data_IF_281975763344
#
_entry.id   IF_281975763344
#
_cell.length_a   1.000
_cell.length_b   1.000
_cell.length_c   1.000
_cell.angle_alpha   90.00
_cell.angle_beta   90.00
_cell.angle_gamma   90.00
#
_symmetry.space_group_name_H-M   'P 1'
#
loop_
_entity.id
_entity.type
_entity.pdbx_description
1 polymer ?
#
# COMPACT_ATOMS: atom_id res chain seq x y z
N UNK A 1 13.53 21.70 3.17
CA UNK A 1 13.18 20.92 3.80
C UNK A 1 12.24 19.99 3.15
N UNK A 2 10.82 20.52 2.24
CA UNK A 2 10.13 19.72 1.67
C UNK A 2 10.64 18.54 0.65
N UNK A 3 11.02 19.02 -0.10
CA UNK A 3 11.90 17.89 -0.76
C UNK A 3 12.23 16.31 0.06
N UNK A 4 12.93 16.75 0.88
CA UNK A 4 13.77 15.93 2.37
C UNK A 4 12.14 14.78 2.15
N UNK A 5 11.23 15.46 3.28
CA UNK A 5 9.97 14.80 3.63
C UNK A 5 9.10 14.26 2.47
N UNK A 6 9.53 14.59 1.53
CA UNK A 6 8.69 14.12 0.69
C UNK A 6 9.68 13.11 -0.27
N UNK A 7 10.95 12.42 -0.12
CA UNK A 7 11.57 11.20 -0.31
C UNK A 7 11.02 10.66 0.87
N UNK A 8 11.07 11.02 2.32
CA UNK A 8 10.70 10.06 3.14
C UNK A 8 9.40 9.13 2.90
N UNK A 9 8.89 10.23 2.82
CA UNK A 9 7.30 9.67 2.73
C UNK A 9 6.93 8.56 1.64
N UNK A 10 8.19 9.03 0.35
CA UNK A 10 7.61 8.16 -0.38
C UNK A 10 8.34 6.67 -0.05
N UNK A 11 9.49 6.89 0.77
CA UNK A 11 10.28 5.58 0.55
C UNK A 11 9.62 4.86 1.34
N UNK A 12 8.73 5.54 2.39
CA UNK A 12 7.41 4.82 3.58
C UNK A 12 6.62 4.03 2.89
N UNK A 13 6.26 4.62 1.58
CA UNK A 13 4.96 4.02 1.10
C UNK A 13 5.75 3.10 0.35
N UNK A 14 6.68 3.18 -0.43
CA UNK A 14 6.62 2.12 -1.15
C UNK A 14 7.84 0.77 -0.65
N UNK A 15 8.26 1.21 0.78
CA UNK A 15 8.49 -0.05 1.53
C UNK A 15 8.04 -1.61 1.33
N UNK A 16 6.48 -1.61 1.14
CA UNK A 16 5.87 -3.00 1.09
C UNK A 16 6.15 -3.32 -0.42
N UNK A 17 6.57 -2.37 -1.67
CA UNK A 17 7.39 -2.83 -2.93
C UNK A 17 8.54 -3.31 -2.97
N UNK A 18 9.43 -2.94 -2.51
CA UNK A 18 10.61 -3.02 -2.03
C UNK A 18 10.50 -4.20 -1.53
N UNK A 19 10.21 -4.64 -0.01
CA UNK A 19 9.02 -6.04 0.35
C UNK A 19 8.95 -6.88 -0.86
N UNK A 20 8.09 -6.84 -1.52
CA UNK A 20 7.20 -8.01 -2.78
C UNK A 20 8.31 -7.98 -3.73
N UNK A 21 9.08 -7.14 -3.99
CA UNK A 21 10.55 -6.99 -5.02
C UNK A 21 10.87 -8.40 -4.52
N UNK A 22 11.68 -8.11 -3.37
CA UNK A 22 12.49 -9.01 -3.00
C UNK A 22 11.79 -10.54 -2.56
N UNK A 23 10.56 -10.59 -2.59
CA UNK A 23 10.22 -12.13 -2.02
C UNK A 23 10.00 -12.35 -3.76
N UNK A 24 9.54 -11.79 -4.96
CA UNK A 24 9.78 -12.03 -6.46
C UNK A 24 11.16 -12.53 -6.71
N UNK A 25 12.40 -12.33 -5.96
CA UNK A 25 13.81 -11.93 -6.10
C UNK A 25 14.34 -13.87 -5.83
N UNK A 26 13.42 -14.01 -4.51
CA UNK A 26 13.98 -14.99 -3.62
C UNK A 26 12.73 -16.44 -4.20
N UNK A 27 11.77 -16.07 -4.90
CA UNK A 27 10.59 -16.78 -5.96
C UNK A 27 11.15 -17.29 -7.28
N UNK A 28 12.37 -16.43 -7.44
CA UNK A 28 12.86 -16.16 -9.10
C UNK A 28 11.68 -16.12 -10.11
N UNK A 29 10.40 -15.22 -9.28
CA UNK A 29 9.87 -14.54 -10.37
C UNK A 29 10.04 -13.64 -11.18
N UNK A 30 10.17 -13.28 -12.03
CA UNK A 30 10.65 -12.46 -12.92
C UNK A 30 9.59 -11.06 -13.11
N UNK A 31 9.93 -9.75 -13.04
CA UNK A 31 9.38 -8.76 -13.10
C UNK A 31 9.72 -7.62 -14.42
N UNK A 32 9.15 -7.66 -15.81
CA UNK A 32 9.56 -7.54 -16.65
C UNK A 32 9.15 -5.69 -16.69
N UNK A 33 10.02 -4.62 -17.13
CA UNK A 33 10.04 -3.67 -17.13
C UNK A 33 8.51 -2.84 -17.51
N UNK A 34 8.14 -3.25 -18.38
CA UNK A 34 6.47 -3.00 -18.64
C UNK A 34 5.48 -3.06 -17.15
N UNK A 35 5.62 -4.08 -16.62
CA UNK A 35 4.57 -4.47 -15.38
C UNK A 35 5.51 -3.90 -14.52
N UNK A 36 6.41 -3.42 -14.33
CA UNK A 36 7.25 -2.53 -13.34
C UNK A 36 6.68 -1.16 -13.66
N UNK A 37 6.94 -0.43 -15.15
CA UNK A 37 6.02 0.62 -15.11
C UNK A 37 4.40 0.62 -15.10
N UNK A 38 3.56 -0.52 -15.06
CA UNK A 38 2.42 -0.51 -14.53
C UNK A 38 2.41 -0.40 -13.08
N UNK A 39 3.26 -1.08 -12.06
CA UNK A 39 2.95 -0.99 -10.57
C UNK A 39 3.26 0.48 -10.26
N UNK A 40 4.08 1.01 -11.30
CA UNK A 40 4.51 2.76 -10.72
C UNK A 40 3.28 3.04 -11.17
N UNK A 41 2.92 3.20 -12.06
CA UNK A 41 1.73 4.33 -12.80
C UNK A 41 0.47 3.78 -11.59
N UNK A 42 0.21 2.49 -11.60
CA UNK A 42 -0.86 2.16 -10.80
C UNK A 42 -0.73 3.65 -9.09
N UNK A 43 0.34 2.95 -8.33
CA UNK A 43 0.63 3.66 -7.53
C UNK A 43 0.91 4.86 -7.44
N UNK A 44 1.63 5.70 -8.59
CA UNK A 44 1.37 7.14 -8.80
C UNK A 44 -0.12 8.06 -9.05
N UNK A 45 -1.09 7.02 -9.40
CA UNK A 45 -2.29 7.73 -9.53
C UNK A 45 -3.39 7.00 -8.64
N UNK A 46 -3.26 6.19 -7.92
CA UNK A 46 -3.52 6.48 -6.45
C UNK A 46 -3.14 7.13 -5.39
N UNK A 47 -2.08 7.51 -5.27
CA UNK A 47 -1.50 8.33 -5.01
C UNK A 47 -2.05 10.09 -4.96
N UNK A 48 -1.93 10.11 -6.07
CA UNK A 48 -2.31 11.13 -6.73
C UNK A 48 -3.95 11.47 -6.59
N UNK A 49 -5.05 10.25 -6.74
CA UNK A 49 -6.53 10.72 -6.33
C UNK A 49 -6.35 10.39 -5.05
N UNK A 50 -5.85 9.76 -4.12
CA UNK A 50 -5.90 9.75 -2.42
C UNK A 50 -5.46 11.72 -2.17
N UNK A 51 -4.42 11.63 -2.37
CA UNK A 51 -4.30 13.66 -2.17
C UNK A 51 -5.38 14.73 -2.42
N UNK A 52 -6.11 14.44 -4.05
CA UNK A 52 -7.08 15.38 -4.49
C UNK A 52 -8.26 14.93 -3.36
N UNK A 53 -8.64 13.93 -2.96
CA UNK A 53 -9.39 13.38 -2.05
C UNK A 53 -9.09 14.46 -0.70
N UNK A 54 -7.91 14.06 -0.33
CA UNK A 54 -7.59 14.22 1.11
C UNK A 54 -7.20 16.14 1.12
N UNK A 55 -7.30 16.56 -0.01
CA UNK A 55 -6.96 18.39 -0.42
C UNK A 55 -8.01 18.50 0.21
N UNK A 56 -9.33 17.93 -0.49
CA UNK A 56 -11.01 17.97 -0.64
C UNK A 56 -11.39 18.05 1.09
N UNK A 57 -11.25 16.98 1.60
CA UNK A 57 -11.14 17.14 3.24
C UNK A 57 -10.59 18.06 4.06
N UNK A 58 -9.59 18.06 3.77
CA UNK A 58 -8.29 19.45 4.34
C UNK A 58 -9.37 20.76 4.18
N UNK A 59 -10.45 20.67 3.62
CA UNK A 59 -11.24 22.25 3.72
C UNK A 59 -12.45 21.88 4.64
N UNK A 60 -12.38 20.89 5.19
CA UNK A 60 -13.91 20.26 6.19
C UNK A 60 -13.45 20.79 7.26
N UNK A 61 -11.85 19.48 7.28
CA UNK A 61 -11.56 19.29 8.72
C UNK A 61 -10.35 20.26 9.51
N UNK A 62 -10.83 20.79 10.69
CA UNK A 62 -9.31 21.41 11.46
C UNK A 62 -8.15 20.27 11.50
N UNK A 63 -6.90 20.84 11.07
CA UNK A 63 -5.87 20.45 11.01
C UNK A 63 -5.56 19.54 12.44
N UNK A 64 -6.07 19.82 13.51
CA UNK A 64 -5.95 19.35 14.99
C UNK A 64 -7.02 18.40 15.26
N UNK A 65 -7.38 17.96 14.49
CA UNK A 65 -8.68 16.96 14.28
C UNK A 65 -7.89 15.95 13.64
N UNK A 66 -7.81 15.75 12.41
CA UNK A 66 -7.31 14.97 11.95
C UNK A 66 -5.75 14.47 12.19
N UNK A 67 -4.83 15.26 13.38
CA UNK A 67 -3.81 14.78 13.51
C UNK A 67 -3.88 13.84 15.05
N UNK A 68 -5.31 14.48 15.46
CA UNK A 68 -6.00 13.42 16.50
C UNK A 68 -6.21 12.19 16.32
N UNK A 69 -7.06 11.95 15.32
CA UNK A 69 -7.76 10.81 14.90
C UNK A 69 -6.95 10.13 13.76
N UNK A 70 -5.76 10.64 13.56
CA UNK A 70 -4.42 9.48 12.83
C UNK A 70 -3.84 9.23 13.81
N UNK A 71 -3.13 10.01 14.95
CA UNK A 71 -2.85 9.27 16.24
C UNK A 71 -3.64 8.28 16.94
N UNK A 72 -4.58 8.15 17.29
CA UNK A 72 -5.81 7.27 17.62
C UNK A 72 -6.11 6.37 16.98
N UNK A 73 -6.32 6.19 15.64
CA UNK A 73 -5.82 5.54 14.90
C UNK A 73 -4.73 4.51 14.80
N UNK A 74 -3.17 4.92 15.00
CA UNK A 74 -2.73 4.49 14.71
C UNK A 74 -2.00 3.52 16.29
N UNK A 75 -2.45 4.12 17.22
CA UNK A 75 -2.20 3.92 18.58
C UNK A 75 -3.22 2.31 18.41
N UNK A 76 -4.87 2.19 18.38
CA UNK A 76 -5.55 1.58 18.01
C UNK A 76 -4.89 0.16 17.33
N UNK A 77 -4.26 0.31 16.61
CA UNK A 77 -3.93 -0.89 15.19
C UNK A 77 -2.86 -1.25 16.20
N UNK A 78 -1.63 -0.57 16.84
CA UNK A 78 -0.24 -0.94 17.07
C UNK A 78 -0.67 -1.50 18.12
N UNK A 79 -1.62 -1.57 19.08
CA UNK A 79 -2.01 -2.04 20.36
C UNK A 79 -3.34 -3.14 20.10
N UNK A 80 -3.94 -3.12 19.11
CA UNK A 80 -4.36 -4.82 18.46
C UNK A 80 -3.41 -5.80 18.43
N UNK A 81 -2.08 -5.44 16.93
CA UNK A 81 -1.27 -6.23 16.50
C UNK A 81 -0.41 -6.86 17.90
N UNK A 82 -0.06 -5.55 19.21
CA UNK A 82 1.31 -6.14 20.27
C UNK A 82 -0.32 -7.07 21.21
N UNK A 83 -1.25 -6.79 21.15
CA UNK A 83 -2.12 -8.14 21.76
C UNK A 83 -2.35 -9.24 21.71
N UNK A 84 -2.49 -9.16 20.26
CA UNK A 84 -2.52 -10.28 19.01
C UNK A 84 -0.71 -11.24 18.92
N UNK A 85 -0.13 -10.36 18.60
CA UNK A 85 1.27 -11.00 19.09
C UNK A 85 1.58 -11.75 20.42
N UNK A 86 0.79 -11.27 21.52
CA UNK A 86 0.87 -11.71 22.73
C UNK A 86 -0.12 -13.18 23.06
N UNK A 87 -1.19 -12.95 22.23
CA UNK A 87 -1.70 -13.90 22.79
C UNK A 87 -1.31 -14.91 21.93
N UNK A 88 -1.29 -15.25 20.68
CA UNK A 88 0.01 -16.27 19.42
C UNK A 88 0.65 -16.88 20.28
N UNK A 89 1.48 -16.49 21.23
CA UNK A 89 2.44 -17.16 21.82
C UNK A 89 1.75 -18.27 22.79
N UNK A 90 0.57 -18.09 23.13
CA UNK A 90 -0.82 -19.58 23.87
C UNK A 90 -1.15 -20.05 22.98
N UNK A 91 -1.90 -19.71 22.03
CA UNK A 91 -2.74 -20.65 20.88
C UNK A 91 -2.17 -20.68 19.70
N UNK A 92 -1.43 -21.73 19.12
CA UNK A 92 -0.95 -22.21 18.03
C UNK A 92 -2.11 -21.64 16.80
N UNK A 93 -1.27 -20.57 15.86
CA UNK A 93 -1.90 -20.80 14.57
C UNK A 93 -3.45 -21.14 14.33
N UNK A 94 -4.69 -20.19 14.94
CA UNK A 94 -5.33 -19.97 14.30
C UNK A 94 -5.23 -18.76 13.10
N UNK A 95 -4.66 -18.88 11.90
CA UNK A 95 -4.99 -17.87 11.16
C UNK A 95 -5.20 -16.43 11.29
N UNK A 96 -4.28 -15.65 10.34
CA UNK A 96 -5.52 -13.97 10.29
C UNK A 96 -6.51 -14.49 9.12
N UNK A 97 -7.25 -15.66 9.53
CA UNK A 97 -8.43 -15.66 9.32
C UNK A 97 -9.75 -15.01 9.70
N UNK A 98 -9.64 -13.67 9.67
CA UNK A 98 -10.97 -13.01 9.82
C UNK A 98 -11.58 -13.32 9.00
N UNK A 99 -12.93 -14.38 9.20
CA UNK A 99 -13.80 -13.99 8.20
C UNK A 99 -14.02 -12.88 8.24
N UNK A 100 -14.01 -11.94 6.70
CA UNK A 100 -14.34 -10.91 6.89
C UNK A 100 -15.52 -10.12 7.08
N UNK A 101 -15.68 -9.65 8.46
CA UNK A 101 -16.76 -9.12 8.78
C UNK A 101 -17.28 -8.60 7.88
N UNK A 102 -17.34 -7.71 6.93
CA UNK A 102 -17.67 -7.42 5.79
C UNK A 102 -17.62 -9.12 4.70
N UNK A 103 -18.36 -9.89 4.06
CA UNK A 103 -18.58 -10.74 2.88
C UNK A 103 -18.57 -10.15 2.07
N UNK A 104 -18.13 -8.80 1.73
CA UNK A 104 -18.37 -8.17 0.45
C UNK A 104 -17.58 -9.26 -0.59
N UNK A 105 -18.19 -10.02 -1.06
CA UNK A 105 -17.66 -10.81 -1.99
C UNK A 105 -17.52 -10.28 -3.11
N UNK A 106 -17.15 -9.08 -3.69
CA UNK A 106 -16.68 -8.56 -4.91
C UNK A 106 -15.96 -9.23 -5.20
N UNK A 107 -15.96 -9.87 -6.67
CA UNK A 107 -14.09 -10.80 -7.52
C UNK A 107 -13.27 -10.06 -7.84
N UNK A 108 -13.16 -8.49 -7.71
CA UNK A 108 -11.88 -8.56 -7.90
C UNK A 108 -11.11 -7.74 -6.57
N UNK A 109 -12.01 -7.11 -5.86
CA UNK A 109 -11.78 -7.66 -4.00
C UNK A 109 -10.96 -8.50 -3.38
N UNK A 110 -11.37 -9.67 -3.77
CA UNK A 110 -11.15 -10.92 -3.30
C UNK A 110 -9.56 -11.37 -3.87
N UNK A 111 -9.36 -10.88 -4.98
CA UNK A 111 -7.81 -11.03 -5.67
C UNK A 111 -6.81 -9.88 -4.99
N UNK A 112 -7.20 -8.55 -5.33
CA UNK A 112 -6.29 -7.91 -4.19
C UNK A 112 -6.20 -8.59 -2.52
N UNK A 113 -7.16 -8.73 -1.62
CA UNK A 113 -6.91 -9.61 -0.65
C UNK A 113 -5.92 -10.39 -0.67
N UNK A 114 -5.60 -11.44 -1.52
CA UNK A 114 -4.91 -12.57 -1.51
C UNK A 114 -3.71 -11.95 -2.23
N UNK A 115 -3.39 -11.13 -3.07
CA UNK A 115 -2.12 -10.61 -3.46
C UNK A 115 -1.36 -9.75 -1.99
N UNK A 116 -2.48 -9.35 -1.14
CA UNK A 116 -1.72 -8.12 -0.11
C UNK A 116 -0.58 -8.91 0.62
N UNK A 117 -1.91 -10.47 1.07
CA UNK A 117 -1.66 -11.50 1.97
C UNK A 117 0.30 -11.76 1.48
N UNK A 118 -0.03 -12.57 0.36
CA UNK A 118 1.10 -12.88 -0.34
C UNK A 118 1.25 -12.76 -1.98
N UNK A 119 2.58 -12.01 -2.03
CA UNK A 119 2.75 -10.94 -2.98
C UNK A 119 2.58 -11.67 -4.14
N UNK A 120 3.11 -13.14 -3.89
CA UNK A 120 3.40 -14.12 -4.67
C UNK A 120 2.63 -14.60 -5.56
N UNK A 121 1.27 -14.58 -5.32
CA UNK A 121 0.05 -15.05 -5.60
C UNK A 121 -0.72 -14.30 -6.90
N UNK A 122 0.17 -12.94 -7.05
CA UNK A 122 -0.02 -12.17 -8.22
C UNK A 122 0.77 -12.77 -9.38
N UNK A 123 1.35 -13.51 -9.04
CA UNK A 123 1.22 -14.26 -10.77
C UNK A 123 0.40 -15.72 -10.50
N UNK A 124 -0.71 -15.67 -11.32
CA UNK A 124 -2.00 -16.11 -11.31
C UNK A 124 -1.77 -17.43 -12.27
N UNK A 125 -1.10 -17.03 -13.36
CA UNK A 125 -0.46 -18.42 -14.43
C UNK A 125 0.19 -19.11 -14.13
N UNK A 126 1.45 -19.03 -13.10
CA UNK A 126 2.51 -19.66 -12.60
C UNK A 126 3.44 -19.72 -13.72
N UNK A 127 3.68 -18.60 -14.42
CA UNK A 127 4.65 -18.52 -15.71
C UNK A 127 5.74 -18.25 -14.75
N UNK A 128 6.17 -18.21 -13.66
CA UNK A 128 7.57 -17.58 -13.44
C UNK A 128 7.29 -15.85 -13.71
N UNK A 129 6.66 -15.12 -14.36
CA UNK A 129 6.96 -13.84 -14.89
C UNK A 129 5.74 -12.88 -14.79
N UNK A 130 5.66 -12.09 -13.97
CA UNK A 130 3.97 -11.09 -14.08
C UNK A 130 3.89 -10.47 -14.98
N UNK A 131 3.10 -10.85 -15.82
CA UNK A 131 2.29 -10.27 -17.12
C UNK A 131 1.89 -8.80 -16.60
N UNK A 132 1.70 -7.73 -17.78
CA UNK A 132 0.87 -6.46 -17.75
C UNK A 132 -0.57 -6.50 -16.75
N UNK A 133 -1.61 -7.66 -16.89
CA UNK A 133 -2.75 -7.50 -16.46
C UNK A 133 -2.62 -8.13 -14.63
N UNK A 134 -1.43 -9.14 -14.65
CA UNK A 134 -0.62 -9.10 -12.96
C UNK A 134 -0.09 -8.44 -12.26
N UNK A 135 0.79 -7.93 -13.09
CA UNK A 135 0.75 -5.94 -12.44
C UNK A 135 -0.07 -5.30 -12.02
N UNK A 136 -1.22 -5.11 -12.62
CA UNK A 136 -2.42 -3.91 -12.81
C UNK A 136 -2.59 -4.53 -11.17
N UNK A 137 -3.17 -5.98 -10.68
CA UNK A 137 -3.91 -5.85 -9.94
C UNK A 137 -2.59 -5.95 -8.43
N UNK A 138 -1.67 -6.25 -8.95
CA UNK A 138 -0.66 -6.18 -8.15
C UNK A 138 -0.24 -4.73 -7.84
N UNK A 139 -0.23 -3.84 -9.13
CA UNK A 139 0.06 -2.48 -8.27
C UNK A 139 -1.15 -1.38 -7.79
N UNK A 140 -2.17 -2.16 -7.87
CA UNK A 140 -3.57 -1.67 -6.86
C UNK A 140 -3.26 -2.52 -5.76
N UNK A 141 -3.31 -3.99 -5.78
CA UNK A 141 -2.95 -4.31 -4.06
C UNK A 141 -1.32 -3.54 -3.17
N UNK A 142 -0.93 -3.35 -3.50
CA UNK A 142 0.09 -2.60 -3.03
C UNK A 142 -0.04 -0.93 -2.80
N UNK A 143 -0.57 -0.47 -3.87
CA UNK A 143 -1.05 0.80 -3.67
C UNK A 143 -2.38 1.25 -2.74
N UNK A 144 -2.78 0.51 -1.87
CA UNK A 144 -4.10 0.37 -0.91
C UNK A 144 -3.04 1.18 0.13
N UNK A 145 -2.49 1.15 0.46
CA UNK A 145 -1.25 1.89 2.03
C UNK A 145 -1.12 3.01 1.19
N UNK A 146 -1.04 3.06 0.38
CA UNK A 146 -0.42 5.01 -0.05
C UNK A 146 -1.28 5.36 -0.53
N UNK A 147 -3.35 4.90 -0.65
CA UNK A 147 -4.11 5.50 -0.21
C UNK A 147 -4.16 6.45 1.29
N UNK A 148 -4.20 5.98 2.47
CA UNK A 148 -4.15 6.29 3.24
C UNK A 148 -3.10 7.38 3.43
N UNK A 149 -2.26 6.93 3.09
CA UNK A 149 -0.94 7.73 3.73
C UNK A 149 -0.61 8.87 2.81
N UNK A 150 -1.76 8.69 1.66
CA UNK A 150 -1.82 10.33 0.42
C UNK A 150 -2.85 10.89 0.95
N UNK A 151 -3.72 10.75 2.29
CA UNK A 151 -5.04 11.70 2.57
C UNK A 151 -4.01 12.64 3.44
N UNK A 152 -2.87 11.81 4.43
CA UNK A 152 -2.25 12.20 5.60
C UNK A 152 -1.53 13.45 5.19
N UNK A 153 -0.62 13.08 4.12
CA UNK A 153 0.16 14.04 3.42
C UNK A 153 -0.61 14.80 2.76
N UNK A 154 -1.40 15.04 1.69
CA UNK A 154 -2.04 16.38 1.84
C UNK A 154 -3.21 16.83 2.21
N UNK A 155 -3.43 16.77 3.93
CA UNK A 155 -3.54 17.31 5.14
C UNK A 155 -2.27 17.92 5.17
N UNK A 156 -0.81 17.54 5.34
CA UNK A 156 0.38 18.06 5.80
C UNK A 156 0.56 19.38 4.62
N UNK A 157 -0.11 19.19 3.65
CA UNK A 157 0.17 20.71 2.67
C UNK A 157 1.02 20.60 1.61
N UNK A 158 1.70 19.38 1.43
CA UNK A 158 2.39 18.74 0.48
C UNK A 158 2.09 18.90 -1.02
N UNK A 159 2.77 19.01 -1.95
CA UNK A 159 2.38 18.88 -3.66
C UNK A 159 2.28 17.97 -3.95
N UNK A 160 0.65 18.03 -4.84
CA UNK A 160 0.34 16.45 -5.32
C UNK A 160 1.46 15.93 -6.39
N UNK A 161 1.65 16.41 -6.76
CA UNK A 161 2.24 16.19 -8.79
C UNK A 161 4.22 15.88 -8.26
N UNK A 162 4.35 16.42 -7.10
CA UNK A 162 5.99 16.38 -6.45
C UNK A 162 5.64 14.82 -6.42
N UNK A 163 4.75 15.27 -4.76
CA UNK A 163 4.56 13.70 -4.22
C UNK A 163 4.08 12.41 -5.21
N UNK A 164 3.60 12.86 -6.12
CA UNK A 164 3.25 11.22 -7.05
C UNK A 164 4.49 10.58 -7.86
N UNK A 165 5.02 12.22 -8.25
CA UNK A 165 5.97 11.36 -9.08
C UNK A 165 7.04 10.83 -8.40
N UNK A 166 7.52 11.27 -7.06
CA UNK A 166 8.59 10.64 -6.09
C UNK A 166 8.30 9.30 -5.79
N UNK A 167 6.88 9.19 -5.62
CA UNK A 167 6.28 7.39 -5.25
C UNK A 167 6.19 6.82 -6.64
N UNK A 168 5.99 7.22 -7.21
CA UNK A 168 5.96 6.63 -9.25
C UNK A 168 7.63 5.91 -9.33
N UNK A 169 8.85 7.05 -9.22
CA UNK A 169 10.02 6.75 -9.49
C UNK A 169 10.55 5.99 -8.58
N UNK A 170 10.08 5.84 -6.84
CA UNK A 170 10.57 4.99 -6.17
C UNK A 170 10.12 3.32 -6.38
N UNK A 171 9.10 3.62 -6.64
CA UNK A 171 8.52 2.58 -6.65
C UNK A 171 8.96 1.31 -8.05
N UNK A 172 9.35 2.49 -8.96
CA UNK A 172 10.24 1.45 -10.31
C UNK A 172 11.43 0.66 -9.80
N UNK A 173 12.11 1.45 -8.84
CA UNK A 173 13.13 1.36 -8.63
C UNK A 173 13.45 0.29 -7.50
N UNK A 174 12.10 0.59 -7.12
CA UNK A 174 12.84 -0.97 -5.39
C UNK A 174 11.90 -1.75 -5.93
N UNK A 175 10.44 -1.99 -6.99
CA UNK A 175 10.46 -3.59 -7.03
C UNK A 175 10.86 -4.15 -7.53
#
# INVERSE_FOLDING_TARGET
MEYFHILLFALAVSSDGFFAGMAYGLKKIKVPLLSLLVIALASALAVSFSMLCGKGLATIFPPDFAGRLGAIMLMLIGVYFLLSACRDRIESMDEIGEEPLFSLNIKPLGIIIHILKEPARADFDLSGEISTREAFFLGLALAMDALGAGIGVALAGFNILLTALAVGVLKFILV
#
